data_IF_180741662602
#
_entry.id   IF_180741662602
#
_cell.length_a   1.000
_cell.length_b   1.000
_cell.length_c   1.000
_cell.angle_alpha   90.00
_cell.angle_beta   90.00
_cell.angle_gamma   90.00
#
_symmetry.space_group_name_H-M   'P 1'
#
loop_
_entity.id
_entity.type
_entity.pdbx_description
1 polymer ?
#
# COMPACT_ATOMS: atom_id res chain seq x y z
N UNK A 1 8.17 -5.97 -28.33
CA UNK A 1 7.04 -5.75 -27.79
C UNK A 1 6.47 -6.81 -28.66
N UNK A 2 5.99 -7.72 -27.52
CA UNK A 2 4.68 -9.35 -27.93
C UNK A 2 3.49 -8.73 -27.04
N UNK A 3 2.89 -7.91 -27.61
CA UNK A 3 1.71 -7.84 -27.16
C UNK A 3 0.51 -8.73 -26.99
N UNK A 4 -0.40 -9.47 -26.13
CA UNK A 4 -1.37 -10.06 -25.89
C UNK A 4 -1.07 -11.48 -25.39
N UNK A 5 -1.89 -11.39 -24.01
CA UNK A 5 -2.55 -12.62 -23.55
C UNK A 5 -2.31 -14.31 -23.84
N UNK A 6 -0.93 -14.36 -23.37
CA UNK A 6 -0.20 -15.66 -22.89
C UNK A 6 0.13 -16.33 -21.57
N UNK A 7 -0.61 -15.73 -20.69
CA UNK A 7 -0.54 -16.12 -19.14
C UNK A 7 -1.81 -16.27 -18.70
N UNK A 8 -2.78 -17.10 -19.31
CA UNK A 8 -4.14 -17.51 -18.77
C UNK A 8 -3.89 -19.22 -18.81
N UNK A 9 -2.84 -19.63 -19.07
CA UNK A 9 -2.35 -21.09 -19.05
C UNK A 9 -1.07 -21.45 -18.64
N UNK A 10 -0.18 -20.44 -18.42
CA UNK A 10 1.39 -20.61 -17.92
C UNK A 10 1.35 -21.59 -16.51
N UNK A 11 2.46 -22.22 -16.54
CA UNK A 11 2.71 -22.45 -15.02
C UNK A 11 3.36 -21.88 -14.22
N UNK A 12 3.25 -21.77 -12.92
CA UNK A 12 3.67 -20.87 -11.79
C UNK A 12 5.29 -20.38 -11.87
N UNK A 13 6.39 -21.57 -12.70
CA UNK A 13 7.47 -21.09 -13.34
C UNK A 13 7.37 -20.27 -14.36
N UNK A 14 6.82 -20.27 -15.06
CA UNK A 14 6.45 -19.19 -16.31
C UNK A 14 6.22 -17.68 -15.84
N UNK A 15 5.40 -17.68 -14.81
CA UNK A 15 5.00 -16.48 -14.71
C UNK A 15 5.75 -16.09 -13.61
N UNK A 16 6.64 -16.44 -12.95
CA UNK A 16 8.09 -16.13 -12.46
C UNK A 16 9.43 -15.53 -13.15
N UNK A 17 9.44 -16.88 -14.64
CA UNK A 17 10.44 -16.47 -15.58
C UNK A 17 10.05 -15.18 -16.37
N UNK A 18 8.61 -15.28 -16.36
CA UNK A 18 7.86 -13.65 -17.29
C UNK A 18 8.44 -12.71 -16.33
N UNK A 19 7.90 -12.41 -15.00
CA UNK A 19 8.60 -11.67 -13.72
C UNK A 19 10.10 -11.01 -14.29
N UNK A 20 10.77 -12.08 -13.84
CA UNK A 20 12.01 -11.91 -14.33
C UNK A 20 12.47 -11.30 -15.36
N UNK A 21 11.80 -11.81 -16.20
CA UNK A 21 12.32 -11.06 -17.70
C UNK A 21 11.75 -9.69 -18.27
N UNK A 22 10.56 -9.41 -17.59
CA UNK A 22 9.68 -8.41 -17.32
C UNK A 22 10.55 -7.08 -16.89
N UNK A 23 11.37 -7.42 -15.60
CA UNK A 23 12.40 -6.88 -14.63
C UNK A 23 13.55 -6.38 -15.42
N UNK A 24 14.20 -7.80 -16.26
CA UNK A 24 15.39 -7.47 -17.01
C UNK A 24 15.01 -6.63 -18.01
N UNK A 25 14.09 -6.25 -18.83
CA UNK A 25 13.85 -5.64 -20.00
C UNK A 25 13.58 -4.04 -19.92
N UNK A 26 13.21 -3.98 -18.59
CA UNK A 26 12.86 -2.60 -18.49
C UNK A 26 13.93 -1.77 -17.95
N UNK A 27 14.47 -2.07 -16.91
CA UNK A 27 15.69 -1.46 -15.93
C UNK A 27 17.30 -1.75 -15.40
N UNK A 28 17.59 -3.06 -15.91
CA UNK A 28 18.61 -4.14 -15.83
C UNK A 28 18.64 -4.26 -13.95
N UNK A 29 19.36 -4.97 -13.47
CA UNK A 29 19.11 -6.03 -12.38
C UNK A 29 20.05 -5.46 -10.93
N UNK A 30 18.98 -4.22 -10.39
CA UNK A 30 19.49 -3.90 -9.31
C UNK A 30 19.68 -4.81 -7.88
N UNK A 31 20.75 -4.87 -7.49
CA UNK A 31 21.00 -5.88 -6.10
C UNK A 31 19.98 -5.42 -4.78
N UNK A 32 19.12 -6.38 -4.32
CA UNK A 32 18.19 -5.98 -3.35
C UNK A 32 19.17 -5.38 -1.86
N UNK A 33 18.43 -3.90 -1.59
CA UNK A 33 19.60 -3.47 -0.54
C UNK A 33 19.29 -4.01 1.14
N UNK A 34 20.04 -3.33 2.11
CA UNK A 34 19.76 -4.51 2.91
C UNK A 34 18.83 -3.34 4.17
N UNK A 35 17.95 -4.20 4.91
CA UNK A 35 17.06 -3.26 5.54
C UNK A 35 17.21 -2.05 6.27
N UNK A 36 18.31 -1.94 7.01
CA UNK A 36 18.75 -0.61 7.70
C UNK A 36 18.95 0.33 6.68
N UNK A 37 19.61 0.80 5.24
CA UNK A 37 20.04 1.43 4.57
C UNK A 37 18.23 1.23 3.79
N UNK A 38 17.36 1.15 3.74
CA UNK A 38 16.33 1.06 3.33
C UNK A 38 15.53 2.28 4.43
N UNK A 39 15.15 1.95 5.72
CA UNK A 39 14.60 2.60 6.85
C UNK A 39 15.54 3.88 6.87
N UNK A 40 17.10 3.86 6.64
CA UNK A 40 17.58 5.04 7.05
C UNK A 40 17.06 6.19 6.18
N UNK A 41 16.88 5.88 4.55
CA UNK A 41 16.42 6.61 3.58
C UNK A 41 15.19 6.42 3.81
N UNK A 42 13.98 5.74 4.09
CA UNK A 42 12.77 6.14 4.08
C UNK A 42 12.52 7.39 5.30
N UNK A 43 13.34 7.22 5.88
CA UNK A 43 13.51 8.59 7.23
C UNK A 43 13.87 9.49 6.91
N UNK A 44 14.81 9.61 5.72
CA UNK A 44 15.44 10.59 5.07
C UNK A 44 14.74 11.65 4.09
N UNK A 45 13.73 11.05 3.43
CA UNK A 45 12.63 11.20 2.48
C UNK A 45 11.67 12.13 3.40
N UNK A 46 10.83 11.23 4.24
CA UNK A 46 10.23 11.68 5.57
C UNK A 46 10.58 12.98 6.04
N UNK A 47 11.75 12.70 6.86
CA UNK A 47 12.52 14.40 6.80
C UNK A 47 12.40 15.65 6.34
N UNK A 48 12.39 15.66 4.72
CA UNK A 48 12.90 16.22 3.69
C UNK A 48 10.96 17.21 3.65
N UNK A 49 10.70 16.05 3.88
CA UNK A 49 8.99 16.23 3.22
C UNK A 49 7.88 17.01 4.57
N UNK A 50 8.35 16.72 6.11
CA UNK A 50 7.51 16.29 7.20
C UNK A 50 6.30 17.31 6.87
N UNK A 51 6.38 18.27 6.72
CA UNK A 51 5.32 19.47 6.44
C UNK A 51 4.31 18.95 5.36
N UNK A 52 4.72 18.17 4.28
CA UNK A 52 3.99 17.97 2.98
C UNK A 52 3.24 16.30 3.32
N UNK A 53 3.94 15.37 4.22
CA UNK A 53 3.39 14.57 4.77
C UNK A 53 1.97 15.01 5.91
N UNK A 54 2.30 16.02 6.79
CA UNK A 54 1.45 16.21 7.70
C UNK A 54 0.30 17.18 7.12
N UNK A 55 0.78 17.72 5.94
CA UNK A 55 -0.86 17.88 5.14
C UNK A 55 -1.48 17.11 4.75
N UNK A 56 -0.98 16.55 3.88
CA UNK A 56 -1.41 15.18 3.16
C UNK A 56 -2.43 14.02 4.44
N UNK A 57 -1.44 13.81 5.15
CA UNK A 57 -2.38 13.18 6.70
C UNK A 57 -3.25 13.60 6.98
N UNK A 58 -3.64 15.23 7.03
CA UNK A 58 -4.70 16.16 7.72
C UNK A 58 -5.30 16.17 6.67
N UNK A 59 -5.43 16.31 5.41
CA UNK A 59 -6.01 16.37 4.45
C UNK A 59 -6.80 15.04 4.01
N UNK A 60 -6.23 13.82 3.93
CA UNK A 60 -6.92 12.48 4.38
C UNK A 60 -7.72 12.27 5.81
N UNK A 61 -7.40 12.54 7.01
CA UNK A 61 -8.32 12.25 7.74
C UNK A 61 -9.86 13.22 8.20
N UNK A 62 -9.09 14.60 7.63
CA UNK A 62 -10.91 15.37 7.19
C UNK A 62 -11.61 15.27 5.80
N UNK A 63 -11.04 14.36 4.97
CA UNK A 63 -12.25 13.68 4.30
C UNK A 63 -12.73 12.78 4.51
N UNK A 64 -11.77 11.88 5.12
CA UNK A 64 -12.05 10.28 5.77
C UNK A 64 -13.35 11.05 6.93
N UNK A 65 -13.24 12.18 7.69
CA UNK A 65 -14.09 12.31 8.54
C UNK A 65 -15.69 12.85 8.04
N UNK A 66 -15.25 13.38 7.43
CA UNK A 66 -16.13 14.13 6.27
C UNK A 66 -16.91 13.54 5.50
N UNK A 67 -16.47 11.94 5.11
CA UNK A 67 -17.31 11.41 3.99
C UNK A 67 -17.92 10.11 5.08
N UNK A 68 -17.31 10.20 5.99
CA UNK A 68 -17.74 8.99 6.90
C UNK A 68 -19.39 9.86 7.90
N UNK A 69 -18.92 10.94 8.03
CA UNK A 69 -20.50 11.74 8.08
C UNK A 69 -21.40 12.13 7.93
N UNK A 70 -21.36 12.23 6.15
CA UNK A 70 -21.86 12.49 4.96
C UNK A 70 -22.93 10.91 5.02
N UNK A 71 -21.71 9.81 5.06
CA UNK A 71 -22.39 8.41 4.71
C UNK A 71 -23.12 8.00 5.82
N UNK A 72 -22.90 8.42 7.44
CA UNK A 72 -23.92 8.16 8.72
C UNK A 72 -25.34 8.74 8.22
N UNK A 73 -25.00 10.47 7.79
CA UNK A 73 -26.34 11.16 7.83
C UNK A 73 -27.28 10.45 6.40
N UNK A 74 -26.71 9.43 5.45
CA UNK A 74 -27.45 9.27 4.45
C UNK A 74 -28.17 8.42 4.59
N UNK A 75 -27.50 7.43 5.87
CA UNK A 75 -28.30 6.12 6.00
C UNK A 75 -28.77 6.73 7.09
N UNK A 76 -29.05 7.52 7.56
CA UNK A 76 -29.65 7.59 9.26
C UNK A 76 -31.09 7.96 7.79
N UNK A 77 -30.91 9.11 6.97
CA UNK A 77 -32.02 9.42 6.20
C UNK A 77 -32.96 8.77 5.10
N UNK A 78 -32.14 7.52 5.10
CA UNK A 78 -33.24 6.33 4.14
C UNK A 78 -33.49 5.62 5.66
N UNK A 79 -32.98 4.99 6.37
CA UNK A 79 -33.27 3.79 7.48
C UNK A 79 -33.95 4.62 8.95
N UNK A 80 -35.13 4.89 8.91
CA UNK A 80 -35.50 5.50 9.83
C UNK A 80 -35.62 4.74 11.40
N UNK A 81 -35.54 3.48 11.10
CA UNK A 81 -35.53 2.66 12.43
C UNK A 81 -34.07 1.79 12.82
N UNK A 82 -33.06 2.59 12.42
CA UNK A 82 -31.26 2.47 13.05
C UNK A 82 -31.73 2.79 14.50
N UNK A 83 -30.99 1.65 14.90
CA UNK A 83 -31.00 1.33 16.64
C UNK A 83 -30.03 2.56 16.84
N UNK A 84 -30.80 3.48 17.79
CA UNK A 84 -29.64 4.63 18.43
C UNK A 84 -28.59 4.48 19.24
N UNK A 85 -28.25 3.32 18.74
CA UNK A 85 -26.78 2.43 19.75
C UNK A 85 -25.51 2.96 18.23
N UNK A 86 -24.96 4.13 18.45
CA UNK A 86 -24.06 4.88 18.12
C UNK A 86 -23.14 3.91 17.38
N UNK A 87 -22.29 2.93 18.76
CA UNK A 87 -21.50 1.92 18.81
C UNK A 87 -21.66 1.04 17.19
N UNK A 88 -22.82 0.45 17.52
CA UNK A 88 -23.29 -0.71 16.24
C UNK A 88 -23.52 0.34 15.15
N UNK A 89 -24.03 1.14 14.76
CA UNK A 89 -24.06 1.78 13.77
C UNK A 89 -22.49 2.23 12.82
N UNK A 90 -22.28 2.60 13.68
CA UNK A 90 -20.90 3.33 13.43
C UNK A 90 -19.79 2.14 12.96
N UNK A 91 -19.94 0.67 13.54
CA UNK A 91 -19.31 -0.48 13.40
C UNK A 91 -19.65 -1.02 11.81
N UNK A 92 -21.20 -0.89 11.60
CA UNK A 92 -21.70 -1.45 10.39
C UNK A 92 -21.31 -0.08 9.13
N UNK A 93 -21.13 0.76 9.42
CA UNK A 93 -21.17 1.61 8.50
C UNK A 93 -19.57 1.49 8.18
N UNK A 94 -18.74 1.74 8.98
CA UNK A 94 -17.24 1.48 8.61
C UNK A 94 -17.42 0.05 7.86
N UNK A 95 -17.81 -0.87 7.84
CA UNK A 95 -17.96 -1.99 7.11
C UNK A 95 -18.83 -1.69 6.07
N UNK A 96 -19.49 -0.67 5.45
CA UNK A 96 -20.38 -0.77 4.44
C UNK A 96 -19.40 -0.15 3.10
N UNK A 97 -19.69 -0.94 2.04
CA UNK A 97 -19.19 -0.48 0.90
C UNK A 97 -18.94 0.46 0.30
N UNK A 98 -19.59 1.44 0.55
CA UNK A 98 -19.73 2.79 0.01
C UNK A 98 -18.68 3.21 0.87
N UNK A 99 -18.29 3.55 2.03
CA UNK A 99 -16.93 3.64 3.03
C UNK A 99 -15.59 2.99 2.55
N UNK A 100 -16.03 1.97 2.45
CA UNK A 100 -14.31 1.16 2.21
C UNK A 100 -14.21 1.34 0.79
N UNK A 101 -15.03 2.30 -0.12
CA UNK A 101 -14.51 2.26 -1.49
C UNK A 101 -13.97 3.79 -1.19
N UNK A 102 -14.64 4.72 -0.55
CA UNK A 102 -14.18 6.02 0.02
C UNK A 102 -12.81 5.60 0.21
N UNK A 103 -12.42 5.14 1.34
CA UNK A 103 -10.93 4.98 2.25
C UNK A 103 -10.36 4.51 0.75
N UNK A 104 -10.65 3.34 0.40
CA UNK A 104 -9.53 2.80 -0.87
C UNK A 104 -9.18 3.93 -1.90
N UNK A 105 -10.00 5.13 -2.53
CA UNK A 105 -9.68 5.79 -3.38
C UNK A 105 -8.59 6.57 -2.39
N UNK A 106 -9.10 7.32 -1.12
CA UNK A 106 -8.27 8.32 -0.25
C UNK A 106 -6.79 8.09 -0.27
N UNK A 107 -6.34 6.22 0.20
CA UNK A 107 -5.91 5.15 -0.01
C UNK A 107 -4.60 5.41 -0.97
N UNK A 108 -5.43 5.22 -2.28
CA UNK A 108 -4.77 5.14 -3.58
C UNK A 108 -4.12 6.53 -3.56
N UNK A 109 -5.08 7.56 -3.68
CA UNK A 109 -4.66 8.90 -3.84
C UNK A 109 -3.60 9.38 -2.69
N UNK A 110 -3.00 8.92 -2.02
CA UNK A 110 -2.02 9.57 -1.18
C UNK A 110 -0.90 8.22 -1.33
N UNK A 111 -0.90 6.87 -1.60
CA UNK A 111 -0.27 5.88 -2.24
C UNK A 111 0.39 6.84 -3.92
N UNK A 112 -0.23 7.52 -4.70
CA UNK A 112 0.02 7.80 -6.05
C UNK A 112 1.00 8.56 -6.22
N UNK A 113 0.37 9.74 -4.99
CA UNK A 113 1.63 11.03 -4.62
C UNK A 113 3.00 10.71 -3.98
N UNK A 114 2.93 9.79 -2.81
CA UNK A 114 4.05 9.00 -2.68
C UNK A 114 5.34 8.70 -3.68
N UNK A 115 4.60 7.97 -4.41
CA UNK A 115 4.81 7.22 -5.94
C UNK A 115 5.86 7.87 -6.82
N UNK A 116 4.82 9.03 -7.49
CA UNK A 116 5.56 10.42 -7.59
C UNK A 116 6.72 10.71 -6.95
N UNK A 117 6.63 10.93 -5.80
CA UNK A 117 7.69 11.47 -5.05
C UNK A 117 8.83 11.10 -5.36
N UNK A 118 8.92 9.46 -4.75
CA UNK A 118 9.90 8.55 -5.11
C UNK A 118 10.88 8.77 -6.17
N UNK A 119 9.61 8.86 -7.29
CA UNK A 119 10.25 8.63 -8.62
C UNK A 119 10.74 10.08 -9.10
N UNK A 120 10.29 11.35 -8.64
CA UNK A 120 11.06 12.55 -8.89
C UNK A 120 12.30 12.96 -8.68
N UNK A 121 12.95 13.51 -9.18
CA UNK A 121 14.43 14.31 -8.72
C UNK A 121 14.25 15.10 -7.46
N UNK A 122 15.09 14.65 -6.06
CA UNK A 122 14.56 15.62 -5.03
C UNK A 122 13.33 15.12 -3.96
N UNK A 123 12.63 14.50 -4.32
CA UNK A 123 12.39 13.66 -3.53
C UNK A 123 10.75 13.97 -2.89
N UNK A 124 10.40 15.35 -3.67
CA UNK A 124 9.31 16.43 -3.32
C UNK A 124 8.12 15.88 -3.23
N UNK A 125 7.36 16.37 -2.30
CA UNK A 125 5.90 15.35 -2.35
C UNK A 125 4.91 16.92 -2.96
N UNK A 126 4.29 16.89 -3.97
CA UNK A 126 3.20 17.67 -4.64
C UNK A 126 2.03 17.16 -4.75
N UNK A 127 1.05 17.77 -4.19
CA UNK A 127 -0.32 17.32 -3.87
C UNK A 127 -1.11 17.62 -5.41
N UNK A 128 -0.24 18.76 -6.22
CA UNK A 128 -1.13 18.30 -7.68
C UNK A 128 -1.24 17.30 -8.18
N UNK A 129 -0.16 16.21 -7.80
CA UNK A 129 -0.16 14.85 -8.66
C UNK A 129 -1.67 14.29 -8.81
N UNK A 130 -2.26 14.55 -7.23
CA UNK A 130 -3.74 13.72 -7.01
C UNK A 130 -4.92 13.63 -8.12
N UNK A 131 -4.42 14.99 -9.23
CA UNK A 131 -5.26 15.41 -10.26
C UNK A 131 -4.29 14.21 -11.53
N UNK A 132 -3.72 13.62 -11.48
CA UNK A 132 -3.46 12.76 -12.31
C UNK A 132 -3.65 11.55 -11.94
N UNK A 133 -4.47 11.01 -11.13
CA UNK A 133 -5.27 10.11 -10.42
C UNK A 133 -6.09 9.62 -11.61
N UNK A 134 -6.94 10.85 -12.03
CA UNK A 134 -7.77 10.09 -12.85
C UNK A 134 -7.15 9.24 -14.51
N UNK A 135 -6.06 9.79 -14.46
CA UNK A 135 -5.30 8.84 -15.90
C UNK A 135 -4.91 7.64 -15.50
N UNK A 136 -4.60 7.25 -14.43
CA UNK A 136 -4.09 5.65 -13.65
C UNK A 136 -5.90 4.92 -13.01
N UNK A 137 -6.81 5.76 -12.89
CA UNK A 137 -8.06 5.16 -12.16
C UNK A 137 -8.86 4.29 -13.28
N UNK A 138 -8.58 2.92 -13.33
CA UNK A 138 -9.35 2.29 -13.75
C UNK A 138 -10.26 0.89 -12.92
N UNK A 139 -11.69 0.41 -13.54
CA UNK A 139 -12.41 -0.12 -12.69
C UNK A 139 -11.73 -1.37 -11.76
N UNK A 140 -10.66 -2.05 -12.66
CA UNK A 140 -9.78 -2.74 -11.99
C UNK A 140 -9.02 -2.71 -10.45
N UNK A 141 -8.46 -1.12 -10.71
CA UNK A 141 -7.19 -0.91 -9.87
C UNK A 141 -8.95 -0.33 -8.71
N UNK A 142 -9.94 -0.07 -8.60
CA UNK A 142 -10.54 0.37 -7.97
C UNK A 142 -11.14 -0.99 -7.60
N UNK A 143 -11.44 -2.25 -8.00
CA UNK A 143 -11.77 -3.01 -7.55
C UNK A 143 -11.00 -3.82 -6.47
N UNK A 144 -9.49 -4.15 -7.10
CA UNK A 144 -8.18 -4.58 -6.33
C UNK A 144 -8.63 -3.76 -4.93
N UNK A 145 -8.74 -2.57 -5.39
CA UNK A 145 -8.35 -1.42 -3.61
C UNK A 145 -9.45 -1.98 -2.73
N UNK A 146 -10.70 -2.12 -3.43
CA UNK A 146 -11.71 -2.92 -2.44
C UNK A 146 -11.30 -3.39 -1.57
N UNK A 147 -11.40 -4.88 -2.32
CA UNK A 147 -10.91 -6.12 -2.19
C UNK A 147 -9.81 -6.15 -1.05
N UNK A 148 -8.56 -5.17 -1.09
CA UNK A 148 -7.72 -5.12 -0.30
C UNK A 148 -8.15 -4.76 1.26
N UNK A 149 -9.04 -3.72 0.83
CA UNK A 149 -9.74 -2.94 2.54
C UNK A 149 -10.16 -4.06 3.23
N UNK A 150 -11.37 -4.54 1.86
CA UNK A 150 -12.08 -6.07 2.66
C UNK A 150 -10.84 -6.98 3.65
N UNK A 151 -10.03 -7.12 3.05
CA UNK A 151 -9.02 -8.47 3.37
C UNK A 151 -8.40 -8.14 4.75
N UNK A 152 -7.73 -7.07 4.13
CA UNK A 152 -6.91 -6.40 5.71
C UNK A 152 -7.69 -5.96 6.97
N UNK A 153 -8.91 -5.44 6.57
CA UNK A 153 -9.74 -5.08 7.96
C UNK A 153 -9.80 -5.75 8.69
N UNK A 154 -9.93 -7.16 8.20
CA UNK A 154 -10.60 -8.46 8.99
C UNK A 154 -9.48 -9.08 10.09
N UNK A 155 -7.95 -9.47 9.87
CA UNK A 155 -7.02 -9.76 10.63
C UNK A 155 -6.43 -9.14 11.62
N UNK A 156 -6.26 -7.87 10.96
CA UNK A 156 -5.66 -6.81 12.05
C UNK A 156 -6.88 -6.13 13.18
N UNK A 157 -8.26 -6.53 12.74
CA UNK A 157 -8.86 -6.33 14.41
C UNK A 157 -9.01 -7.40 14.69
N UNK A 158 -9.30 -8.97 14.49
CA UNK A 158 -9.03 -9.93 15.15
C UNK A 158 -7.78 -9.56 16.01
N UNK A 159 -6.50 -9.38 15.74
CA UNK A 159 -4.93 -9.15 16.63
C UNK A 159 -5.28 -8.32 17.37
N UNK A 160 -5.91 -7.14 17.10
CA UNK A 160 -6.14 -6.32 17.99
C UNK A 160 -7.17 -6.80 19.48
N UNK A 161 -8.29 -7.43 19.07
CA UNK A 161 -8.95 -7.65 20.20
C UNK A 161 -8.20 -9.04 20.85
N UNK A 162 -7.39 -9.69 20.37
CA UNK A 162 -6.48 -11.02 21.42
C UNK A 162 -5.93 -10.43 21.84
N UNK A 163 -5.22 -9.20 21.68
CA UNK A 163 -3.80 -8.56 21.86
C UNK A 163 -3.44 -8.92 23.31
N UNK A 164 -4.86 -8.68 24.07
CA UNK A 164 -5.10 -8.76 26.14
C UNK A 164 -5.24 -10.57 26.37
N UNK A 165 -6.10 -10.91 25.54
CA UNK A 165 -6.64 -12.39 25.61
C UNK A 165 -5.73 -13.71 25.40
N UNK A 166 -5.04 -13.21 23.96
CA UNK A 166 -4.03 -14.49 23.39
C UNK A 166 -2.69 -13.78 22.58
N UNK A 167 -1.60 -13.45 23.39
CA UNK A 167 -0.51 -12.78 22.43
C UNK A 167 0.16 -13.80 21.42
N UNK A 168 0.18 -15.01 21.44
CA UNK A 168 0.76 -16.12 20.60
C UNK A 168 -0.37 -15.92 19.66
N UNK A 169 -1.72 -16.09 19.59
CA UNK A 169 -2.79 -15.89 18.47
C UNK A 169 -2.51 -14.42 17.93
N UNK A 170 -2.50 -13.77 18.64
CA UNK A 170 -2.51 -12.19 18.26
C UNK A 170 -1.37 -11.75 17.23
N UNK A 171 -0.12 -12.24 17.46
CA UNK A 171 0.49 -12.33 17.00
C UNK A 171 0.96 -12.70 15.17
N UNK A 172 0.39 -13.76 15.72
CA UNK A 172 -0.25 -14.53 14.35
C UNK A 172 -0.82 -13.60 13.44
N UNK A 173 -2.16 -13.53 13.78
CA UNK A 173 -2.99 -12.38 13.46
C UNK A 173 -2.25 -10.93 12.58
N UNK A 174 -1.12 -10.21 13.54
CA UNK A 174 -0.64 -9.40 13.00
C UNK A 174 0.05 -9.55 12.14
N UNK A 175 0.84 -10.81 12.18
CA UNK A 175 2.10 -11.15 11.23
C UNK A 175 1.62 -11.48 9.61
N UNK A 176 0.06 -11.95 9.76
CA UNK A 176 -0.89 -12.39 8.55
C UNK A 176 -1.35 -10.92 7.91
N UNK A 177 -1.91 -10.37 8.89
CA UNK A 177 -1.97 -9.05 8.46
C UNK A 177 -1.03 -7.86 7.58
N UNK A 178 -0.08 -8.05 8.06
CA UNK A 178 1.02 -7.42 7.85
C UNK A 178 1.39 -8.55 6.49
N UNK A 179 1.13 -9.61 6.20
CA UNK A 179 1.65 -10.38 5.14
C UNK A 179 0.98 -9.48 3.88
N UNK A 180 -0.85 -10.17 4.21
CA UNK A 180 -1.51 -9.32 3.37
C UNK A 180 -1.42 -8.00 3.05
N UNK A 181 -1.18 -6.83 3.98
CA UNK A 181 -0.55 -5.13 3.25
C UNK A 181 0.30 -5.62 2.19
N UNK A 182 1.26 -6.25 2.24
CA UNK A 182 2.71 -6.35 1.56
C UNK A 182 2.20 -6.77 0.10
N UNK A 183 1.46 -7.73 0.45
CA UNK A 183 1.16 -8.66 -0.61
C UNK A 183 0.35 -7.78 -1.79
N UNK A 184 -1.25 -7.00 -1.54
CA UNK A 184 -1.84 -6.67 -2.13
C UNK A 184 -1.50 -4.65 -2.22
N UNK A 185 -0.23 -4.24 -1.37
CA UNK A 185 0.05 -2.77 -1.64
C UNK A 185 0.81 -3.36 -2.85
N UNK A 186 1.92 -4.39 -3.10
CA UNK A 186 2.47 -4.52 -4.12
C UNK A 186 1.58 -4.47 -5.27
N UNK A 187 0.40 -5.75 -5.07
CA UNK A 187 -0.30 -5.81 -6.24
C UNK A 187 -1.22 -4.52 -6.82
N UNK A 188 -1.55 -3.35 -5.75
CA UNK A 188 -1.86 -2.28 -6.62
C UNK A 188 -0.69 -1.01 -7.05
N UNK A 189 0.41 -1.28 -6.51
CA UNK A 189 1.99 -0.49 -7.00
C UNK A 189 1.88 -1.16 -8.71
N UNK A 190 2.24 -2.08 -8.44
CA UNK A 190 2.09 -2.95 -9.96
C UNK A 190 0.75 -2.62 -11.13
N UNK A 191 -0.25 -2.50 -10.69
CA UNK A 191 -1.16 -2.41 -11.36
C UNK A 191 -1.20 -0.19 -11.64
N UNK A 192 -0.74 0.49 -11.06
CA UNK A 192 -0.69 1.63 -10.99
C UNK A 192 0.63 1.94 -12.41
N UNK A 193 1.86 0.73 -11.98
CA UNK A 193 2.49 1.36 -12.64
C UNK A 193 2.48 0.06 -14.58
N UNK A 194 1.77 -0.68 -14.41
CA UNK A 194 1.14 -1.24 -15.57
C UNK A 194 -0.18 -1.91 -15.69
N UNK A 195 -0.80 -1.30 -16.16
CA UNK A 195 -2.33 -1.58 -16.06
C UNK A 195 -2.61 -2.67 -17.08
N UNK A 196 -1.58 -3.12 -17.88
CA UNK A 196 -1.75 -3.85 -19.04
C UNK A 196 -1.94 -5.79 -18.26
N UNK A 197 -1.00 -6.00 -17.42
CA UNK A 197 -0.74 -7.02 -16.64
C UNK A 197 -2.20 -7.91 -15.92
N UNK A 198 -2.78 -9.10 -16.53
CA UNK A 198 -3.58 -9.34 -15.94
C UNK A 198 -4.19 -9.39 -13.96
N UNK A 199 -5.21 -9.40 -13.76
CA UNK A 199 -4.96 -9.88 -12.21
C UNK A 199 -4.37 -10.84 -11.53
N UNK A 200 -4.67 -11.78 -12.35
CA UNK A 200 -3.37 -13.10 -11.97
C UNK A 200 -2.10 -13.11 -11.51
N UNK A 201 -1.43 -12.47 -13.01
CA UNK A 201 -0.40 -12.06 -12.55
C UNK A 201 0.34 -10.76 -11.90
N UNK A 202 -0.89 -10.02 -11.82
CA UNK A 202 -0.29 -8.79 -10.54
C UNK A 202 -0.18 -9.71 -9.14
N UNK A 203 -1.51 -10.28 -9.17
CA UNK A 203 -1.36 -11.47 -7.61
C UNK A 203 0.11 -12.46 -7.43
N UNK A 204 0.14 -12.81 -8.07
CA UNK A 204 1.17 -14.22 -8.03
C UNK A 204 2.41 -13.44 -8.22
N UNK A 205 2.94 -12.29 -8.81
CA UNK A 205 4.21 -11.62 -8.99
C UNK A 205 3.89 -10.96 -7.20
N UNK A 206 3.03 -10.43 -6.85
CA UNK A 206 3.26 -10.19 -5.73
C UNK A 206 3.32 -10.93 -4.41
N UNK A 207 2.92 -11.66 -4.78
CA UNK A 207 2.73 -13.06 -3.70
C UNK A 207 4.17 -13.30 -3.56
N UNK A 208 4.92 -13.89 -4.54
CA UNK A 208 6.36 -14.45 -5.42
C UNK A 208 7.16 -13.03 -4.71
N UNK A 209 7.15 -11.67 -4.95
CA UNK A 209 7.73 -10.81 -4.09
C UNK A 209 7.43 -10.77 -2.41
N UNK A 210 6.70 -10.66 -1.91
CA UNK A 210 5.91 -10.69 -0.58
C UNK A 210 7.03 -11.79 0.35
N UNK A 211 6.91 -13.15 -0.40
CA UNK A 211 7.86 -14.12 -0.11
C UNK A 211 9.01 -13.96 -0.09
N UNK A 212 9.64 -13.27 -0.93
CA UNK A 212 11.02 -13.10 -0.96
C UNK A 212 11.69 -13.09 -0.11
N UNK A 213 12.94 -13.53 0.70
CA UNK A 213 13.74 -13.62 2.08
C UNK A 213 14.17 -11.52 2.35
N UNK A 214 14.60 -10.92 1.09
CA UNK A 214 14.09 -9.41 1.57
C UNK A 214 13.63 -8.54 1.55
N UNK A 215 12.25 -9.31 1.24
CA UNK A 215 11.01 -8.20 1.45
C UNK A 215 10.42 -8.72 2.68
N UNK A 216 10.53 -9.75 2.89
CA UNK A 216 9.92 -10.71 4.56
C UNK A 216 10.54 -10.43 5.75
N UNK A 217 11.96 -10.23 5.51
CA UNK A 217 12.62 -8.98 6.54
C UNK A 217 12.00 -7.63 6.60
N UNK A 218 11.86 -7.22 5.85
CA UNK A 218 11.53 -5.77 5.76
C UNK A 218 9.74 -5.93 6.58
N UNK A 219 8.86 -6.76 5.99
CA UNK A 219 7.62 -7.41 6.63
C UNK A 219 7.62 -7.41 8.42
N UNK A 220 8.79 -8.68 8.36
CA UNK A 220 8.91 -8.71 10.10
C UNK A 220 9.70 -7.79 10.94
N UNK A 221 10.53 -6.98 10.24
CA UNK A 221 10.80 -5.60 10.78
C UNK A 221 10.10 -4.53 11.61
N UNK A 222 8.94 -4.76 10.27
CA UNK A 222 7.92 -3.40 10.47
C UNK A 222 6.88 -3.96 11.50
N UNK A 223 6.75 -5.24 11.36
CA UNK A 223 5.69 -5.91 12.16
C UNK A 223 6.00 -5.16 13.76
N UNK A 224 7.50 -5.80 14.12
CA UNK A 224 7.92 -5.31 15.10
C UNK A 224 7.78 -4.17 15.80
N UNK A 225 8.06 -2.96 15.02
CA UNK A 225 8.04 -1.60 14.95
C UNK A 225 6.60 -1.20 15.70
N UNK A 226 5.67 -1.78 14.51
CA UNK A 226 3.90 -1.82 15.08
C UNK A 226 3.42 -1.80 16.34
N UNK A 227 4.69 -3.26 17.08
CA UNK A 227 3.75 -3.45 18.46
C UNK A 227 4.37 -2.94 19.40
N UNK A 228 5.14 -1.97 19.48
CA UNK A 228 5.79 -1.39 20.27
C UNK A 228 5.49 0.11 20.34
N UNK A 229 4.41 0.20 20.08
CA UNK A 229 3.55 2.30 20.75
C UNK A 229 4.24 3.12 20.12
N UNK A 230 4.16 4.20 19.22
CA UNK A 230 4.04 5.27 19.29
C UNK A 230 2.97 6.26 17.87
N UNK A 231 2.48 7.22 17.87
CA UNK A 231 0.91 7.41 17.40
C UNK A 231 1.51 6.88 15.90
N UNK A 232 0.31 6.08 15.04
CA UNK A 232 0.55 5.65 13.57
C UNK A 232 0.95 7.16 12.91
N UNK A 233 0.27 8.54 13.14
CA UNK A 233 0.79 9.71 12.51
C UNK A 233 2.21 9.81 11.85
N UNK A 234 3.14 9.34 13.00
CA UNK A 234 4.90 9.53 12.40
C UNK A 234 5.13 8.34 11.72
N UNK A 235 4.79 7.04 12.46
CA UNK A 235 5.40 5.99 11.69
C UNK A 235 4.45 5.30 10.07
N UNK A 236 3.40 5.97 9.88
CA UNK A 236 2.93 5.27 8.61
C UNK A 236 2.99 6.18 7.66
N UNK A 237 4.03 7.20 7.14
CA UNK A 237 4.49 7.82 6.58
C UNK A 237 6.06 7.22 6.11
N UNK A 238 6.72 6.49 7.29
CA UNK A 238 8.18 5.89 6.86
C UNK A 238 7.78 4.57 6.22
N UNK A 239 6.40 3.88 7.07
CA UNK A 239 6.02 2.82 6.68
C UNK A 239 5.90 2.55 5.14
N UNK A 240 4.48 3.16 4.63
CA UNK A 240 4.52 3.68 3.10
C UNK A 240 5.61 3.99 2.07
N UNK A 241 6.99 4.94 2.65
CA UNK A 241 7.98 5.16 2.10
C UNK A 241 8.78 4.13 1.87
N UNK A 242 8.65 3.26 2.60
CA UNK A 242 9.51 2.03 2.97
C UNK A 242 9.18 0.91 2.17
N UNK A 243 7.85 0.71 1.89
CA UNK A 243 6.90 -0.09 0.86
C UNK A 243 7.23 0.12 -0.51
N UNK A 244 7.06 1.17 -0.70
CA UNK A 244 7.07 2.13 -2.20
C UNK A 244 9.02 1.83 -2.12
N UNK A 245 9.70 2.42 -1.58
CA UNK A 245 11.23 1.78 -1.90
C UNK A 245 11.70 0.25 -2.04
N UNK A 246 10.68 -0.71 -1.59
CA UNK A 246 11.06 -2.47 -1.42
C UNK A 246 10.14 -2.78 -2.60
N UNK A 247 8.89 -2.19 -3.07
CA UNK A 247 8.33 -2.30 -4.28
C UNK A 247 9.48 -1.87 -5.43
N UNK A 248 10.18 -1.13 -5.88
CA UNK A 248 10.43 -0.46 -6.86
C UNK A 248 12.26 -1.44 -6.83
N UNK A 249 12.76 -1.54 -5.84
CA UNK A 249 14.01 -2.28 -5.52
C UNK A 249 13.59 -3.83 -5.95
N UNK A 250 12.35 -4.80 -5.58
CA UNK A 250 11.83 -5.94 -5.78
C UNK A 250 11.83 -6.05 -7.43
N UNK A 251 10.91 -4.95 -7.94
CA UNK A 251 10.19 -5.06 -9.02
C UNK A 251 11.50 -4.96 -10.24
N UNK A 252 13.17 -4.11 -9.63
CA UNK A 252 13.77 -3.35 -10.62
C UNK A 252 13.71 -1.99 -11.34
N UNK A 253 12.84 -1.32 -10.56
CA UNK A 253 12.65 0.26 -10.89
C UNK A 253 14.04 0.84 -9.95
N UNK A 254 15.06 1.41 -10.63
CA UNK A 254 15.72 2.79 -10.71
C UNK A 254 14.65 3.63 -10.49
N UNK A 255 14.11 4.06 -9.57
CA UNK A 255 13.62 5.41 -9.17
C UNK A 255 14.78 6.59 -9.60
N UNK A 256 14.32 7.64 -11.01
CA UNK A 256 15.75 8.47 -11.43
C UNK A 256 16.29 9.30 -10.20
N UNK A 257 16.07 9.09 -8.67
CA UNK A 257 16.29 9.15 -7.60
C UNK A 257 17.42 8.73 -7.00
N UNK A 258 17.14 7.05 -7.22
CA UNK A 258 18.31 6.08 -7.19
C UNK A 258 19.55 6.21 -7.82
N UNK A 259 19.29 6.76 -9.53
CA UNK A 259 20.75 6.93 -10.07
C UNK A 259 21.27 8.62 -8.99
N UNK A 260 20.31 8.87 -8.98
CA UNK A 260 20.97 10.58 -8.26
C UNK A 260 21.81 10.08 -7.04
N UNK A 261 21.09 9.12 -5.95
CA UNK A 261 21.44 9.51 -4.86
C UNK A 261 23.07 8.44 -4.89
N UNK A 262 23.15 7.53 -5.43
CA UNK A 262 24.44 7.05 -5.84
C UNK A 262 25.70 7.63 -6.26
N UNK A 263 25.12 8.72 -7.13
CA UNK A 263 26.10 9.78 -7.83
C UNK A 263 26.16 11.05 -6.88
N UNK A 264 25.36 11.12 -5.95
CA UNK A 264 25.99 12.10 -4.74
C UNK A 264 26.86 11.85 -3.57
N UNK A 265 27.16 10.35 -3.35
CA UNK A 265 27.76 9.37 -2.46
C UNK A 265 29.04 9.21 -2.71
N UNK A 266 29.38 9.16 -4.09
CA UNK A 266 30.89 8.80 -4.51
C UNK A 266 31.35 10.73 -4.47
#
# INVERSE_FOLDING_TARGET
MKRNNQISSGSLSESIQYMTDWKHGRYGISTAKPFGQKLSRAGLIVSRNKLSFTILLLGYLVLQTLGNSALLYAKWSIDKDVPKNNFIVLVQITSSIPIRILHSLLNLAVLYIVMCAIKRRGHDLVLSDVLQLKDILSLKLVAVCVVYDIMLSSPLSIAQALFHKDLVLSLIYFAFGFFLNWLFGLAIFLIVEDQSLSSVTVFVWSASAALSGSTFLSIAATSLFSLFVTPFVILTPILLVLQVLTFYETFGFFSAAEVHLAAEGN
#
